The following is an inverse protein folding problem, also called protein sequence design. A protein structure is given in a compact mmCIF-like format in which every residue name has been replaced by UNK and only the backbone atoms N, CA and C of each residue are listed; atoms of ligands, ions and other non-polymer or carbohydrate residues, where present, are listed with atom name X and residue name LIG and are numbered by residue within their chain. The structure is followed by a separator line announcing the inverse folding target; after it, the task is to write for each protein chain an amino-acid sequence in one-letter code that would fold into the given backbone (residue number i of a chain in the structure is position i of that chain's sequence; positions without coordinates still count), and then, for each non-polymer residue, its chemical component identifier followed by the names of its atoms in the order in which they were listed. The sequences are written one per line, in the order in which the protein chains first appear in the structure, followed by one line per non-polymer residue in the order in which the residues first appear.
data_IF_682055237617
#
_entry.id   IF_682055237617
#
_cell.length_a   1.000
_cell.length_b   1.000
_cell.length_c   1.000
_cell.angle_alpha   90.00
_cell.angle_beta   90.00
_cell.angle_gamma   90.00
#
_symmetry.space_group_name_H-M   'P 1'
#
loop_
_entity.id
_entity.type
_entity.pdbx_description
1 polymer ?
#
# COMPACT_ATOMS: atom_id res chain seq x y z
N UNK A 1 36.41 8.77 0.73
CA UNK A 1 35.19 7.75 1.39
C UNK A 1 33.92 8.51 1.09
N UNK A 2 32.76 7.74 0.10
CA UNK A 2 31.90 8.64 -0.21
C UNK A 2 30.77 8.14 0.65
N UNK A 3 29.76 9.42 0.77
CA UNK A 3 28.89 9.28 2.00
C UNK A 3 27.58 8.34 1.75
N UNK A 4 27.57 7.46 2.59
CA UNK A 4 26.70 6.53 3.03
C UNK A 4 25.21 6.92 3.16
N UNK A 5 24.77 7.45 1.38
CA UNK A 5 23.81 8.09 1.62
C UNK A 5 22.37 6.92 2.06
N UNK A 6 22.12 7.04 3.21
CA UNK A 6 21.10 6.21 4.01
C UNK A 6 19.58 6.78 3.42
N UNK A 7 18.74 6.64 3.15
CA UNK A 7 17.58 7.08 2.87
C UNK A 7 16.66 6.16 3.50
N UNK A 8 16.01 6.90 4.27
CA UNK A 8 14.41 6.05 5.52
C UNK A 8 13.30 7.09 4.99
N UNK A 9 12.61 6.51 5.00
CA UNK A 9 11.44 6.99 4.01
C UNK A 9 10.07 6.26 5.15
N UNK A 10 9.21 7.27 5.60
CA UNK A 10 8.06 6.71 6.15
C UNK A 10 6.78 6.51 5.46
N UNK A 11 6.41 5.42 5.12
CA UNK A 11 5.20 5.27 4.96
C UNK A 11 3.94 5.28 5.70
N UNK A 12 2.84 6.44 5.75
CA UNK A 12 2.15 6.50 6.58
C UNK A 12 0.76 5.97 5.84
N UNK A 13 -0.45 6.07 6.62
CA UNK A 13 -1.89 5.88 6.31
C UNK A 13 -2.35 7.34 5.29
N UNK A 14 -2.54 6.94 4.28
CA UNK A 14 -3.25 7.28 2.80
C UNK A 14 -4.81 7.97 3.40
N UNK A 15 -5.51 8.91 3.72
CA UNK A 15 -6.42 9.55 3.41
C UNK A 15 -7.60 9.66 2.27
N UNK A 16 -6.75 9.29 1.20
CA UNK A 16 -7.66 9.22 0.19
C UNK A 16 -7.77 7.68 -0.41
N UNK A 17 -6.87 6.43 0.14
CA UNK A 17 -7.16 5.60 0.45
C UNK A 17 -8.65 4.53 1.22
N UNK A 18 -8.14 5.23 2.27
CA UNK A 18 -9.46 5.36 3.51
C UNK A 18 -10.71 5.72 2.90
N UNK A 19 -11.14 7.36 1.87
CA UNK A 19 -12.34 7.14 1.45
C UNK A 19 -12.70 6.91 0.26
N UNK A 20 -11.59 6.08 -0.65
CA UNK A 20 -11.98 5.00 -1.68
C UNK A 20 -12.48 3.86 -0.77
N UNK A 21 -11.82 3.46 -0.06
CA UNK A 21 -12.62 2.06 0.60
C UNK A 21 -14.10 2.33 1.35
N UNK A 22 -14.32 3.22 2.07
CA UNK A 22 -15.82 3.77 2.47
C UNK A 22 -16.15 4.04 1.11
N UNK A 23 -16.07 5.00 0.35
CA UNK A 23 -16.94 4.97 -0.66
C UNK A 23 -16.97 3.49 -1.65
N UNK A 24 -16.52 2.81 -2.32
CA UNK A 24 -16.65 1.61 -2.53
C UNK A 24 -18.13 0.56 -1.20
N UNK A 25 -17.65 0.44 -0.24
CA UNK A 25 -18.55 0.11 0.75
C UNK A 25 -20.22 0.45 0.98
N UNK A 26 -20.10 1.79 0.84
CA UNK A 26 -21.01 3.07 0.76
C UNK A 26 -21.66 2.61 -0.95
N UNK A 27 -21.12 2.44 -2.49
CA UNK A 27 -22.12 1.92 -3.21
C UNK A 27 -22.46 0.67 -3.25
N UNK A 28 -21.48 -0.17 -2.49
CA UNK A 28 -22.23 -1.86 -2.78
C UNK A 28 -23.38 -1.67 -1.71
N UNK A 29 -23.37 -0.95 -0.65
CA UNK A 29 -24.48 -1.19 0.16
C UNK A 29 -26.62 -0.65 -0.75
N UNK A 30 -25.56 0.80 -1.39
CA UNK A 30 -26.77 1.35 -2.15
C UNK A 30 -27.34 0.47 -2.99
N UNK A 31 -26.09 -0.26 -3.69
CA UNK A 31 -26.38 -0.79 -5.32
C UNK A 31 -27.10 -2.17 -4.40
N UNK A 32 -26.99 -2.83 -3.04
CA UNK A 32 -27.62 -3.87 -2.53
C UNK A 32 -29.32 -3.26 -2.08
N UNK A 33 -29.07 -2.01 -1.89
CA UNK A 33 -30.42 -1.21 -0.97
C UNK A 33 -31.31 -1.40 -2.34
N UNK A 34 -30.57 -0.89 -3.23
CA UNK A 34 -32.05 -0.47 -4.79
C UNK A 34 -32.05 -1.96 -5.11
N UNK A 35 -31.20 -3.02 -5.22
CA UNK A 35 -31.96 -4.48 -5.87
C UNK A 35 -32.77 -4.54 -5.79
N UNK A 36 -33.62 -5.32 -6.65
CA UNK A 36 -35.17 -5.72 -6.43
C UNK A 36 -34.71 -7.61 -5.91
N UNK A 37 -33.92 -7.89 -5.29
CA UNK A 37 -33.55 -8.99 -4.81
C UNK A 37 -34.74 -9.30 -3.34
N UNK A 38 -35.11 -10.56 -3.14
CA UNK A 38 -35.57 -11.14 -1.81
C UNK A 38 -35.39 -10.65 -0.36
N UNK A 39 -35.98 -9.85 0.66
CA UNK A 39 -35.80 -8.94 1.44
C UNK A 39 -34.64 -9.34 2.60
N UNK A 40 -34.69 -11.24 2.83
CA UNK A 40 -33.92 -11.87 3.48
C UNK A 40 -32.68 -11.95 3.38
N UNK A 41 -32.21 -11.87 1.92
CA UNK A 41 -30.94 -12.36 1.17
C UNK A 41 -30.63 -10.67 1.19
N UNK A 42 -31.66 -10.03 0.69
CA UNK A 42 -30.56 -8.29 0.89
C UNK A 42 -29.90 -7.78 2.21
N UNK A 43 -30.65 -8.34 3.39
CA UNK A 43 -30.18 -8.29 4.84
C UNK A 43 -28.75 -9.06 5.02
N UNK A 44 -28.26 -10.33 4.27
CA UNK A 44 -27.67 -11.22 4.27
C UNK A 44 -26.22 -10.14 3.47
N UNK A 45 -26.83 -9.71 2.61
CA UNK A 45 -25.59 -8.92 1.65
C UNK A 45 -25.26 -8.03 2.48
N UNK A 46 -25.82 -7.24 2.94
CA UNK A 46 -25.73 -6.00 3.79
C UNK A 46 -24.79 -6.40 5.19
N UNK A 47 -24.89 -7.57 5.70
CA UNK A 47 -24.41 -7.60 6.86
C UNK A 47 -23.32 -8.26 6.13
N UNK A 48 -22.59 -9.02 5.22
CA UNK A 48 -22.10 -9.66 4.51
C UNK A 48 -20.55 -7.93 4.02
N UNK A 49 -21.00 -7.29 3.54
CA UNK A 49 -20.65 -5.87 3.14
C UNK A 49 -20.29 -5.19 4.77
N UNK A 50 -20.61 -5.35 5.17
CA UNK A 50 -20.22 -4.36 6.77
C UNK A 50 -18.97 -5.45 7.58
N UNK A 51 -19.39 -6.83 7.14
CA UNK A 51 -18.68 -7.75 7.62
C UNK A 51 -16.98 -7.38 7.16
N UNK A 52 -17.17 -7.23 5.56
CA UNK A 52 -16.36 -7.21 4.96
C UNK A 52 -15.52 -5.94 5.33
N UNK A 53 -15.93 -4.57 4.92
CA UNK A 53 -15.29 -3.16 5.57
C UNK A 53 -14.83 -3.21 7.04
N UNK A 54 -15.16 -4.19 8.01
CA UNK A 54 -14.86 -4.37 9.44
C UNK A 54 -13.50 -4.96 9.09
N UNK A 55 -13.25 -6.35 8.47
CA UNK A 55 -12.09 -6.75 8.05
C UNK A 55 -10.91 -6.48 7.31
N UNK A 56 -11.55 -5.53 6.32
CA UNK A 56 -10.84 -4.53 5.54
C UNK A 56 -10.06 -3.54 6.37
N UNK A 57 -10.75 -2.83 7.25
CA UNK A 57 -10.29 -1.81 7.98
C UNK A 57 -9.48 -2.32 9.09
N UNK A 58 -9.61 -3.13 9.67
CA UNK A 58 -8.41 -3.53 10.49
C UNK A 58 -7.19 -3.93 10.09
N UNK A 59 -7.42 -5.17 8.96
CA UNK A 59 -6.49 -5.51 8.03
C UNK A 59 -5.25 -3.93 7.70
N UNK A 60 -6.35 -3.51 7.25
CA UNK A 60 -5.09 -2.09 6.86
C UNK A 60 -5.01 -0.96 7.36
N UNK A 61 -5.81 -0.80 8.84
CA UNK A 61 -5.47 0.09 9.68
C UNK A 61 -5.09 0.08 10.75
N UNK A 62 -4.77 -1.00 11.64
CA UNK A 62 -4.81 -1.83 12.57
C UNK A 62 -3.72 -2.63 12.77
N UNK A 63 -3.08 -2.77 11.39
CA UNK A 63 -1.87 -4.06 11.61
C UNK A 63 -0.38 -3.08 11.10
N UNK A 64 -0.92 -1.80 10.57
CA UNK A 64 0.88 -1.16 10.20
C UNK A 64 0.62 0.51 11.18
N UNK A 65 1.71 -0.05 12.30
CA UNK A 65 2.40 1.09 12.44
C UNK A 65 3.29 1.39 11.27
N UNK A 66 3.04 2.72 10.82
CA UNK A 66 4.46 3.45 10.37
C UNK A 66 5.34 2.21 9.66
N UNK A 67 5.11 1.96 7.63
CA UNK A 67 6.22 1.21 7.43
C UNK A 67 7.40 1.98 7.24
N UNK A 68 8.66 1.76 8.00
CA UNK A 68 9.71 2.46 7.28
C UNK A 68 10.39 1.58 6.21
N UNK A 69 10.40 2.28 4.82
CA UNK A 69 11.34 2.12 3.77
C UNK A 69 12.64 2.82 3.50
N UNK A 70 13.88 1.89 3.70
CA UNK A 70 15.19 2.22 3.42
C UNK A 70 16.05 1.71 2.52
N UNK A 71 17.03 2.69 1.93
CA UNK A 71 17.65 2.55 1.00
C UNK A 71 18.91 2.65 1.08
N UNK A 72 20.10 1.26 1.06
CA UNK A 72 21.34 1.48 1.09
C UNK A 72 22.10 1.39 0.05
N UNK A 73 23.24 1.80 -0.61
CA UNK A 73 24.10 1.08 -1.10
C UNK A 73 24.13 -0.56 -1.41
N UNK A 74 24.77 -0.52 -0.20
CA UNK A 74 25.39 -1.71 0.21
C UNK A 74 24.19 -2.89 0.18
N UNK A 75 23.40 -2.93 0.56
CA UNK A 75 21.75 -3.54 0.83
C UNK A 75 20.73 -3.52 -0.22
N UNK A 76 20.56 -2.69 -0.89
CA UNK A 76 19.68 -1.67 -1.58
C UNK A 76 18.07 -1.25 -1.08
N UNK A 77 16.91 -2.22 -1.05
CA UNK A 77 16.00 -1.85 -0.70
C UNK A 77 15.73 -2.51 0.24
N UNK A 78 15.57 -2.31 1.43
CA UNK A 78 14.98 -2.95 2.84
C UNK A 78 13.42 -2.25 3.76
N UNK A 79 12.56 -3.23 4.06
CA UNK A 79 11.59 -2.86 4.56
C UNK A 79 11.75 -3.48 6.19
N UNK A 80 11.05 -2.46 7.30
CA UNK A 80 10.87 -2.51 8.63
C UNK A 80 10.13 -3.79 8.56
N UNK A 81 9.94 -4.74 9.41
CA UNK A 81 9.06 -5.52 9.38
C UNK A 81 8.63 -5.70 11.50
N UNK A 82 9.26 -5.01 12.16
CA UNK A 82 8.96 -4.90 13.41
C UNK A 82 10.04 -4.90 14.02
N UNK A 83 10.92 -5.85 13.63
CA UNK A 83 11.79 -6.30 14.62
C UNK A 83 13.38 -5.43 13.98
N UNK A 84 13.42 -5.93 12.33
CA UNK A 84 14.43 -5.59 12.07
C UNK A 84 13.82 -4.86 10.65
N UNK A 85 15.59 -4.27 9.65
CA UNK A 85 15.26 -3.87 7.88
C UNK A 85 15.45 -5.29 7.47
N UNK A 86 14.37 -5.71 7.07
CA UNK A 86 14.66 -6.76 5.54
C UNK A 86 15.14 -6.47 4.22
N UNK A 87 16.03 -7.05 3.29
CA UNK A 87 16.06 -6.73 2.39
C UNK A 87 14.68 -7.07 1.41
N UNK A 88 14.28 -6.64 0.34
CA UNK A 88 13.40 -6.47 -0.47
C UNK A 88 13.47 -6.16 -1.68
N UNK A 89 13.40 -7.26 -2.73
CA UNK A 89 13.59 -6.94 -4.25
C UNK A 89 12.41 -6.32 -4.63
N UNK A 90 12.63 -4.99 -5.34
CA UNK A 90 11.84 -4.77 -6.09
C UNK A 90 11.33 -5.33 -7.31
N UNK A 91 10.01 -5.49 -7.82
CA UNK A 91 9.44 -6.26 -8.83
C UNK A 91 9.50 -5.25 -9.90
N UNK A 92 10.21 -5.64 -11.47
CA UNK A 92 9.42 -5.03 -12.32
C UNK A 92 7.72 -4.48 -12.92
N UNK A 93 6.76 -5.56 -12.37
CA UNK A 93 5.70 -5.10 -12.88
C UNK A 93 5.24 -3.66 -11.51
N UNK A 94 6.33 -3.62 -10.91
CA UNK A 94 5.63 -1.99 -10.05
C UNK A 94 5.37 -1.06 -10.69
N UNK A 95 4.39 -0.11 -10.51
CA UNK A 95 3.65 1.10 -11.31
C UNK A 95 3.56 2.68 -10.95
N UNK A 96 4.85 3.42 -11.23
CA UNK A 96 5.22 4.51 -10.66
C UNK A 96 3.92 5.54 -11.26
N UNK A 97 2.80 6.25 -10.38
CA UNK A 97 2.11 7.53 -11.02
C UNK A 97 2.05 8.21 -10.24
N UNK A 98 1.56 9.97 -10.44
CA UNK A 98 2.08 10.85 -10.17
C UNK A 98 1.21 10.84 -8.61
N UNK A 99 -0.40 9.99 -8.99
CA UNK A 99 -1.27 9.69 -7.56
C UNK A 99 -1.33 9.07 -6.62
N UNK A 100 -0.41 7.36 -7.30
CA UNK A 100 -0.14 6.18 -5.97
C UNK A 100 1.28 5.74 -7.57
N UNK A 101 1.69 4.90 -6.07
CA UNK A 101 2.77 3.75 -6.83
C UNK A 101 2.23 2.43 -6.45
N UNK A 102 1.94 1.46 -7.38
CA UNK A 102 1.83 0.15 -7.35
C UNK A 102 3.04 -0.82 -6.93
N UNK A 103 3.81 -0.79 -6.15
CA UNK A 103 4.82 -1.47 -5.38
C UNK A 103 4.22 -2.75 -5.77
N UNK A 104 5.06 -3.71 -6.17
CA UNK A 104 5.23 -4.90 -5.91
C UNK A 104 7.04 -5.26 -5.83
N UNK A 105 6.43 -6.19 -4.75
CA UNK A 105 8.11 -6.55 -4.31
C UNK A 105 7.81 -7.83 -3.67
N UNK A 106 9.51 -8.38 -3.65
CA UNK A 106 9.30 -9.97 -3.13
C UNK A 106 10.05 -9.55 -1.44
N UNK A 107 9.43 -10.15 -0.53
CA UNK A 107 10.15 -10.47 0.53
C UNK A 107 10.44 -12.02 1.26
N UNK A 108 11.27 -12.05 1.37
CA UNK A 108 11.78 -14.01 1.35
C UNK A 108 10.98 -14.75 0.69
N UNK A 109 10.97 -14.78 -0.42
CA UNK A 109 10.79 -15.41 -1.66
C UNK A 109 9.19 -15.37 -0.98
N UNK A 110 8.00 -14.05 -0.89
CA UNK A 110 6.76 -14.37 -1.22
C UNK A 110 6.79 -13.04 -1.62
N UNK A 111 6.07 -13.09 -2.59
CA UNK A 111 5.57 -11.56 -3.26
C UNK A 111 4.26 -10.92 -2.62
N UNK A 112 4.26 -9.51 -2.47
CA UNK A 112 3.92 -8.84 -1.84
C UNK A 112 3.37 -7.87 -3.01
N UNK A 113 2.01 -6.81 -3.00
CA UNK A 113 1.31 -6.01 -3.64
C UNK A 113 1.13 -5.29 -2.36
N UNK A 114 1.32 -3.74 -3.10
CA UNK A 114 1.20 -2.46 -2.28
C UNK A 114 0.89 -1.16 -3.21
N UNK A 115 0.06 -0.51 -2.51
CA UNK A 115 -0.53 0.61 -3.28
C UNK A 115 -0.10 1.29 -2.41
N UNK A 116 0.95 2.82 -2.24
CA UNK A 116 1.63 3.62 -1.72
C UNK A 116 0.98 4.77 -2.36
N UNK A 117 -0.49 5.71 -1.86
CA UNK A 117 -0.77 6.62 -2.25
C UNK A 117 0.05 8.08 -2.15
N UNK A 118 0.09 9.41 -2.41
CA UNK A 118 0.85 10.23 -2.79
C UNK A 118 0.40 10.86 -1.40
N UNK A 119 -0.60 10.76 -0.93
CA UNK A 119 -0.58 11.68 0.58
C UNK A 119 -0.72 10.91 2.15
N UNK A 120 0.04 9.43 1.63
CA UNK A 120 0.60 8.92 2.58
C UNK A 120 1.89 9.20 2.92
N UNK A 121 2.90 10.12 2.18
CA UNK A 121 4.02 10.67 2.97
C UNK A 121 3.99 11.77 2.82
N UNK A 122 4.95 13.24 3.04
CA UNK A 122 5.32 14.24 1.99
C UNK A 122 5.43 14.33 0.91
N UNK A 123 5.40 15.54 0.08
CA UNK A 123 5.10 15.59 -1.17
C UNK A 123 7.19 15.16 -1.67
N UNK A 124 7.94 15.60 -0.82
CA UNK A 124 9.30 15.70 -0.76
C UNK A 124 9.63 13.98 -0.68
N UNK A 125 9.25 13.32 0.00
CA UNK A 125 9.55 12.09 0.33
C UNK A 125 9.24 11.18 -0.94
N UNK A 126 7.89 11.33 -0.82
CA UNK A 126 7.06 10.56 -1.83
C UNK A 126 7.89 11.15 -3.53
N UNK A 127 8.57 12.13 -3.98
CA UNK A 127 8.82 12.38 -5.24
C UNK A 127 10.35 11.80 -5.11
N UNK A 128 11.08 11.65 -3.45
CA UNK A 128 12.50 10.87 -3.63
C UNK A 128 12.10 9.73 -4.07
N UNK A 129 11.18 8.69 -3.26
CA UNK A 129 11.02 7.61 -3.89
C UNK A 129 10.70 6.95 -5.11
N UNK A 130 10.08 7.60 -5.52
CA UNK A 130 9.70 7.69 -6.94
C UNK A 130 10.77 7.84 -7.89
N UNK A 131 11.79 8.43 -7.63
CA UNK A 131 12.94 9.02 -8.12
C UNK A 131 14.16 7.68 -8.00
N UNK A 132 14.15 7.04 -6.74
CA UNK A 132 15.02 6.08 -6.77
C UNK A 132 14.34 4.72 -6.92
N UNK A 133 13.30 4.40 -6.63
CA UNK A 133 12.08 3.52 -7.32
C UNK A 133 12.38 3.00 -9.23
N UNK A 134 12.72 4.75 -9.80
CA UNK A 134 12.64 4.74 -11.25
C UNK A 134 14.02 4.24 -11.61
N UNK A 135 15.36 4.50 -10.15
CA UNK A 135 16.51 4.77 -11.34
C UNK A 135 16.95 2.90 -10.72
N UNK A 136 16.37 2.23 -9.55
CA UNK A 136 16.75 0.96 -9.39
C UNK A 136 16.03 -0.19 -10.47
N UNK A 137 14.81 0.19 -10.97
CA UNK A 137 14.19 -0.24 -12.00
C UNK A 137 14.83 -0.22 -13.26
N UNK A 138 15.25 0.78 -13.94
CA UNK A 138 15.96 1.35 -14.92
C UNK A 138 17.45 0.05 -15.10
N UNK A 139 17.84 -0.60 -13.42
CA UNK A 139 19.52 -0.88 -13.82
C UNK A 139 19.10 -2.41 -13.51
N UNK A 140 17.53 -2.84 -13.73
CA UNK A 140 17.57 -4.85 -13.68
C UNK A 140 17.10 -5.00 -15.28
N UNK A 141 17.58 -3.78 -16.05
CA UNK A 141 17.31 -4.31 -17.60
C UNK A 141 18.46 -4.53 -17.99
#
# INVERSE_FOLDING_TARGET
MKHLELVTLRIGVSKREKKILLLMHLMALLAIALSAIEPYVQWLLIAVVIFSGIVCRRRYFIGDTERLLRYSEDYGWQLFTGDSFAQIRILGSTVLTPLAIFFHYELQGKNHYQVIFNDAMDEIDFRRLTVYLKITVSTEE
#
